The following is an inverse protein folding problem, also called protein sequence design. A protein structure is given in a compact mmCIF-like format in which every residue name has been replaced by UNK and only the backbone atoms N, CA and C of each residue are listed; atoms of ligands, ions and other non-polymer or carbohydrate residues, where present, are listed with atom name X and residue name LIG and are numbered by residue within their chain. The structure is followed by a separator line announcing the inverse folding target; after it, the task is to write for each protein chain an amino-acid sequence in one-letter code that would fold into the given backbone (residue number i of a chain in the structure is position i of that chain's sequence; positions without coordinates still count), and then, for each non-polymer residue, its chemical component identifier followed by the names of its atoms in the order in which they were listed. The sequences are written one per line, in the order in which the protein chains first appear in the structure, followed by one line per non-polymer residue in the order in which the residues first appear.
data_IF_445636330054
#
_entry.id   IF_445636330054
#
_cell.length_a   1.000
_cell.length_b   1.000
_cell.length_c   1.000
_cell.angle_alpha   90.00
_cell.angle_beta   90.00
_cell.angle_gamma   90.00
#
_symmetry.space_group_name_H-M   'P 1'
#
loop_
_entity.id
_entity.type
_entity.pdbx_description
1 polymer ?
#
# COMPACT_ATOMS: atom_id res chain seq x y z
N UNK A 1 -21.39 7.56 -9.37
CA UNK A 1 -20.57 8.97 -8.63
C UNK A 1 -20.02 9.65 -9.61
N UNK A 2 -20.67 10.64 -9.72
CA UNK A 2 -19.91 12.08 -10.75
C UNK A 2 -18.69 12.57 -9.80
N UNK A 3 -17.52 12.34 -10.86
CA UNK A 3 -16.36 12.63 -10.17
C UNK A 3 -16.30 14.42 -10.95
N UNK A 4 -16.54 15.21 -9.60
CA UNK A 4 -16.34 16.65 -10.01
C UNK A 4 -14.81 16.73 -10.69
N UNK A 5 -14.65 17.34 -11.56
CA UNK A 5 -13.41 17.72 -12.28
C UNK A 5 -12.79 19.12 -12.16
N UNK A 6 -11.26 18.79 -11.89
CA UNK A 6 -11.01 20.08 -11.41
C UNK A 6 -10.38 20.20 -12.70
N UNK A 7 -10.33 21.81 -12.89
CA UNK A 7 -10.70 22.48 -14.07
C UNK A 7 -9.34 23.55 -14.08
N UNK A 8 -8.90 24.20 -12.91
CA UNK A 8 -7.32 24.94 -13.02
C UNK A 8 -7.23 25.33 -11.34
N UNK A 9 -5.81 24.99 -11.30
CA UNK A 9 -5.11 25.39 -10.05
C UNK A 9 -4.22 27.17 -10.48
N UNK A 10 -5.06 28.51 -9.99
CA UNK A 10 -4.46 29.05 -10.19
C UNK A 10 -3.76 30.29 -9.09
N UNK A 11 -2.63 30.50 -8.98
CA UNK A 11 -1.76 31.48 -8.15
C UNK A 11 -2.26 32.97 -8.86
N UNK A 12 -3.07 34.05 -7.16
CA UNK A 12 -2.92 34.55 -7.66
C UNK A 12 -1.95 35.59 -7.38
N UNK A 13 -1.99 37.04 -7.32
CA UNK A 13 -0.77 38.07 -7.19
C UNK A 13 0.05 38.07 -5.50
N UNK A 14 -0.48 37.31 -4.71
CA UNK A 14 -0.39 37.74 -3.48
C UNK A 14 0.34 36.24 -2.86
N UNK A 15 0.55 35.22 -4.02
CA UNK A 15 0.84 34.03 -3.52
C UNK A 15 -0.28 32.86 -3.19
N UNK A 16 -1.66 33.20 -3.20
CA UNK A 16 -2.57 31.97 -3.12
C UNK A 16 -2.83 31.14 -3.81
N UNK A 17 -3.28 29.87 -3.55
CA UNK A 17 -3.43 29.06 -4.47
C UNK A 17 -5.09 28.85 -4.67
N UNK A 18 -5.28 29.28 -5.49
CA UNK A 18 -6.78 29.34 -6.26
C UNK A 18 -7.28 27.86 -6.77
N UNK A 19 -8.20 27.05 -6.27
CA UNK A 19 -9.11 26.15 -6.74
C UNK A 19 -10.00 26.22 -7.33
N UNK A 20 -10.44 26.33 -8.80
CA UNK A 20 -11.42 26.31 -9.73
C UNK A 20 -12.24 25.13 -9.72
N UNK A 21 -13.52 24.70 -9.50
CA UNK A 21 -14.05 23.76 -10.26
C UNK A 21 -15.61 23.84 -11.01
N UNK A 22 -15.55 22.67 -11.68
CA UNK A 22 -15.99 22.91 -13.13
C UNK A 22 -17.56 22.92 -12.95
N UNK A 23 -17.97 23.59 -12.08
CA UNK A 23 -20.03 23.28 -12.26
C UNK A 23 -20.22 24.12 -11.13
N UNK A 24 -21.48 24.14 -10.42
CA UNK A 24 -22.05 24.70 -9.04
C UNK A 24 -21.84 23.52 -8.02
N UNK A 25 -20.95 23.23 -7.19
CA UNK A 25 -21.08 22.23 -6.35
C UNK A 25 -22.67 22.22 -5.74
N UNK A 26 -23.55 21.34 -5.81
CA UNK A 26 -24.55 21.20 -5.14
C UNK A 26 -25.43 20.74 -6.26
N UNK A 27 -25.34 20.38 -7.44
CA UNK A 27 -26.19 19.08 -8.10
C UNK A 27 -25.56 17.43 -8.15
N UNK A 28 -24.61 16.69 -7.91
CA UNK A 28 -23.84 16.22 -7.65
C UNK A 28 -23.25 15.38 -6.65
N UNK A 29 -23.15 16.21 -5.28
CA UNK A 29 -22.80 16.20 -3.95
C UNK A 29 -24.38 15.35 -3.34
N UNK A 30 -24.72 14.35 -3.09
CA UNK A 30 -25.72 14.26 -2.02
C UNK A 30 -26.14 15.23 -0.46
N UNK A 31 -25.14 14.97 -0.52
CA UNK A 31 -25.05 14.85 1.21
C UNK A 31 -24.03 16.02 1.82
N UNK A 32 -24.76 16.98 2.27
CA UNK A 32 -24.01 18.42 2.95
C UNK A 32 -22.88 18.15 3.91
N UNK A 33 -22.59 16.94 4.67
CA UNK A 33 -21.86 16.39 5.03
C UNK A 33 -20.79 16.36 4.45
N UNK A 34 -20.77 15.31 3.10
CA UNK A 34 -19.63 15.02 2.64
C UNK A 34 -18.67 16.30 2.22
N UNK A 35 -19.57 17.60 1.61
CA UNK A 35 -18.98 18.63 1.65
C UNK A 35 -18.46 19.13 2.74
N UNK A 36 -18.84 19.56 3.58
CA UNK A 36 -18.05 19.38 4.97
C UNK A 36 -17.24 19.00 5.01
N UNK A 37 -17.11 17.75 5.20
CA UNK A 37 -15.73 16.59 5.64
C UNK A 37 -14.56 17.09 4.60
N UNK A 38 -15.00 17.01 3.36
CA UNK A 38 -13.89 17.55 2.16
C UNK A 38 -13.21 18.84 2.63
N UNK A 39 -14.07 19.43 3.07
CA UNK A 39 -13.88 21.10 3.35
C UNK A 39 -12.66 21.11 4.73
N UNK A 40 -13.12 20.74 5.81
CA UNK A 40 -12.99 20.43 7.05
C UNK A 40 -11.00 19.45 6.64
N UNK A 41 -10.87 18.46 6.04
CA UNK A 41 -9.86 17.55 5.24
C UNK A 41 -8.79 18.77 4.67
N UNK A 42 -9.41 20.03 3.53
CA UNK A 42 -8.46 20.57 3.37
C UNK A 42 -8.09 21.61 4.00
N UNK A 43 -8.81 21.84 4.80
CA UNK A 43 -8.63 22.75 6.25
C UNK A 43 -6.93 22.28 7.03
N UNK A 44 -7.40 21.27 7.41
CA UNK A 44 -6.47 20.43 7.90
C UNK A 44 -5.23 20.05 7.24
N UNK A 45 -5.31 19.67 5.95
CA UNK A 45 -3.80 19.91 5.16
C UNK A 45 -3.26 21.19 4.89
N UNK A 46 -4.34 21.97 5.10
CA UNK A 46 -3.88 23.83 4.57
C UNK A 46 -2.74 23.93 6.23
N UNK A 47 -3.10 23.19 7.17
CA UNK A 47 -2.78 24.12 8.46
C UNK A 47 -1.48 22.92 8.84
N UNK A 48 -1.29 22.13 8.42
CA UNK A 48 -0.33 21.09 8.09
C UNK A 48 0.62 20.84 7.42
N UNK A 49 0.60 21.49 6.20
CA UNK A 49 1.14 21.06 4.94
C UNK A 49 1.74 21.90 3.84
N UNK A 50 1.10 23.66 4.42
CA UNK A 50 0.75 24.44 3.35
C UNK A 50 1.08 26.01 3.29
N UNK A 51 0.69 26.29 4.54
CA UNK A 51 0.72 27.83 5.05
C UNK A 51 0.50 28.93 4.37
N UNK A 52 -0.87 28.74 3.39
CA UNK A 52 -1.01 29.17 2.46
C UNK A 52 -2.13 29.27 2.55
N UNK A 53 -3.11 30.87 2.31
CA UNK A 53 -4.70 30.44 2.38
C UNK A 53 -5.15 30.28 0.76
N UNK A 54 -6.09 29.27 1.30
CA UNK A 54 -6.99 28.64 0.02
C UNK A 54 -8.45 29.61 0.51
N UNK A 55 -8.91 30.02 -0.76
CA UNK A 55 -10.29 30.81 -1.28
C UNK A 55 -10.55 29.72 -1.75
N UNK A 56 -12.26 29.07 -1.73
CA UNK A 56 -13.20 28.78 -2.43
C UNK A 56 -14.63 29.79 -2.64
N UNK A 57 -14.41 29.70 -4.01
CA UNK A 57 -15.94 30.46 -4.30
C UNK A 57 -16.84 28.97 -4.89
N UNK A 58 -17.84 29.51 -4.58
CA UNK A 58 -19.57 28.67 -4.99
C UNK A 58 -20.46 29.13 -4.71
N UNK A 59 -21.21 29.40 -6.27
CA UNK A 59 -22.41 30.31 -6.24
C UNK A 59 -23.98 29.35 -6.04
N UNK A 60 -24.46 29.52 -4.86
CA UNK A 60 -25.86 29.13 -4.46
C UNK A 60 -26.83 29.31 -5.74
N UNK A 61 -27.94 28.08 -6.39
CA UNK A 61 -28.52 29.00 -6.94
C UNK A 61 -29.84 28.70 -6.67
N UNK A 62 -29.50 28.73 -5.36
CA UNK A 62 -31.03 29.05 -4.39
C UNK A 62 -31.01 30.18 -3.56
N UNK A 63 -31.25 31.98 -4.28
CA UNK A 63 -30.85 33.03 -3.89
C UNK A 63 -31.58 33.58 -2.29
N UNK A 64 -31.03 32.51 -1.56
CA UNK A 64 -31.14 33.07 0.11
C UNK A 64 -29.58 32.60 0.60
N UNK A 65 -29.20 33.45 0.76
CA UNK A 65 -27.62 33.20 1.65
C UNK A 65 -26.29 33.52 1.54
N UNK A 66 -26.41 35.15 1.80
CA UNK A 66 -24.97 35.68 1.74
C UNK A 66 -24.09 35.40 3.32
N UNK A 67 -23.48 34.23 2.89
CA UNK A 67 -22.40 33.76 3.52
C UNK A 67 -20.69 34.77 3.85
N UNK A 68 -21.07 35.59 4.62
CA UNK A 68 -19.68 36.04 5.06
C UNK A 68 -18.91 35.48 5.82
N UNK A 69 -17.95 34.74 5.40
CA UNK A 69 -16.34 34.26 6.23
C UNK A 69 -15.96 35.27 7.31
N UNK A 70 -16.25 35.38 8.52
CA UNK A 70 -15.32 36.65 9.38
C UNK A 70 -13.78 36.11 9.32
N UNK A 71 -13.20 36.67 9.29
CA UNK A 71 -11.42 36.22 9.63
C UNK A 71 -11.25 36.67 10.35
N UNK A 72 -11.19 35.80 11.66
CA UNK A 72 -10.34 36.04 12.87
C UNK A 72 -8.96 36.01 12.75
N UNK A 73 -9.14 37.71 12.94
CA UNK A 73 -7.21 38.26 12.73
C UNK A 73 -7.03 38.03 14.56
N UNK A 74 -6.14 37.56 15.05
CA UNK A 74 -6.00 37.85 16.72
C UNK A 74 -5.41 39.04 16.33
N UNK A 75 -5.71 40.03 17.05
CA UNK A 75 -4.85 41.13 18.20
C UNK A 75 -5.26 41.94 19.22
N UNK A 76 -4.36 41.36 20.10
CA UNK A 76 -3.96 41.87 21.84
C UNK A 76 -4.61 43.70 21.66
N UNK A 77 -5.35 44.30 22.32
CA UNK A 77 -5.44 45.37 23.19
C UNK A 77 -5.93 45.33 24.14
N UNK A 78 -5.42 46.03 25.27
CA UNK A 78 -6.73 46.02 26.65
C UNK A 78 -6.97 47.34 26.60
N UNK A 79 -8.01 47.81 27.59
CA UNK A 79 -8.54 48.86 28.59
C UNK A 79 -8.86 48.78 29.69
N UNK A 80 -8.52 49.01 30.89
CA UNK A 80 -9.32 49.26 31.87
C UNK A 80 -10.27 49.46 32.65
N UNK A 81 -10.75 48.78 34.21
CA UNK A 81 -11.98 49.61 34.95
C UNK A 81 -13.08 48.86 35.35
N UNK A 82 -12.88 48.06 36.15
CA UNK A 82 -14.38 48.13 37.38
C UNK A 82 -13.93 47.39 38.90
N UNK A 83 -14.16 48.54 39.56
CA UNK A 83 -13.60 48.12 41.21
C UNK A 83 -14.10 47.02 42.17
N UNK A 84 -13.48 45.97 42.07
CA UNK A 84 -13.71 45.85 44.10
C UNK A 84 -12.31 45.29 44.77
N UNK A 85 -12.97 45.47 46.35
CA UNK A 85 -12.12 45.81 47.37
C UNK A 85 -11.90 44.05 47.65
N UNK A 86 -10.84 44.06 48.20
CA UNK A 86 -10.06 43.34 49.70
C UNK A 86 -9.13 42.63 49.91
N UNK A 87 -8.50 43.57 50.99
CA UNK A 87 -7.17 42.87 51.97
C UNK A 87 -6.37 41.64 51.34
N UNK A 88 -5.34 41.25 51.76
CA UNK A 88 -4.47 41.59 52.89
C UNK A 88 -3.03 41.21 52.50
N UNK A 89 -1.91 42.10 52.75
CA UNK A 89 -0.78 42.19 53.60
C UNK A 89 -0.14 40.42 53.63
N UNK A 90 1.28 40.55 53.43
CA UNK A 90 2.47 40.95 54.38
C UNK A 90 3.94 41.27 53.09
N UNK A 91 5.06 41.51 53.37
CA UNK A 91 6.09 41.78 53.09
C UNK A 91 7.24 40.83 53.18
N UNK A 92 8.77 41.77 52.83
CA UNK A 92 10.09 41.60 53.52
C UNK A 92 11.05 40.65 52.43
N UNK A 93 12.18 41.28 51.32
CA UNK A 93 12.79 41.53 51.84
C UNK A 93 14.36 41.44 51.31
N UNK A 94 15.40 41.39 50.10
CA UNK A 94 16.51 42.68 50.72
C UNK A 94 17.64 42.64 49.75
N UNK A 95 17.76 44.03 48.98
CA UNK A 95 19.06 44.62 48.85
C UNK A 95 19.66 44.26 47.25
N UNK A 96 20.51 44.93 46.76
CA UNK A 96 20.68 46.10 46.76
C UNK A 96 21.72 46.51 45.68
N UNK A 97 22.07 47.84 45.32
CA UNK A 97 22.98 47.89 44.46
C UNK A 97 22.53 48.13 42.72
N UNK A 98 21.95 49.37 42.19
CA UNK A 98 22.67 50.44 41.83
C UNK A 98 23.27 51.00 40.65
N UNK A 99 22.81 51.42 39.53
CA UNK A 99 23.39 51.92 38.51
C UNK A 99 24.62 52.96 38.54
N UNK A 100 25.09 53.21 37.64
CA UNK A 100 25.68 54.26 36.82
C UNK A 100 25.62 53.45 35.43
N UNK A 101 25.21 54.51 34.74
CA UNK A 101 25.08 55.00 33.12
C UNK A 101 25.13 56.11 32.55
N UNK A 102 26.10 56.53 32.03
CA UNK A 102 26.36 57.81 31.62
C UNK A 102 26.32 57.55 29.89
N UNK A 103 25.39 58.07 29.15
CA UNK A 103 25.09 57.94 28.24
C UNK A 103 26.52 58.73 26.77
N UNK A 104 27.15 57.98 25.80
CA UNK A 104 27.30 58.38 25.11
C UNK A 104 27.01 57.56 23.18
N UNK A 105 26.31 58.33 22.66
CA UNK A 105 26.47 57.94 21.34
C UNK A 105 26.77 57.43 20.17
N UNK A 106 26.04 56.87 19.50
CA UNK A 106 26.11 56.09 17.80
C UNK A 106 27.34 56.11 17.61
N UNK A 107 28.04 54.50 17.12
CA UNK A 107 28.14 54.33 15.41
C UNK A 107 27.66 52.94 15.13
N UNK A 108 27.34 53.30 13.59
CA UNK A 108 26.57 52.33 13.32
C UNK A 108 27.77 50.89 12.43
N UNK A 109 27.38 49.98 12.49
CA UNK A 109 27.47 49.48 11.32
C UNK A 109 29.11 48.64 10.84
N UNK A 110 29.23 47.38 11.37
CA UNK A 110 29.97 46.57 10.03
C UNK A 110 29.87 45.13 11.45
N UNK A 111 28.99 43.99 10.73
CA UNK A 111 28.68 42.64 11.37
C UNK A 111 28.87 42.20 9.84
N UNK A 112 29.98 41.61 9.37
CA UNK A 112 29.88 40.39 8.47
C UNK A 112 29.18 39.20 8.39
N UNK A 113 28.23 39.29 6.83
CA UNK A 113 27.49 38.05 7.07
C UNK A 113 27.87 36.51 8.31
N UNK A 114 27.11 35.78 8.02
CA UNK A 114 27.81 34.54 8.67
C UNK A 114 28.31 33.49 7.46
N UNK A 115 29.13 32.59 7.52
CA UNK A 115 29.39 31.90 6.31
C UNK A 115 27.97 31.02 5.76
N UNK A 116 28.18 31.35 4.45
CA UNK A 116 26.98 30.50 4.00
C UNK A 116 27.48 29.12 4.03
N UNK A 117 26.26 28.31 4.55
CA UNK A 117 26.54 26.77 4.60
C UNK A 117 26.69 26.46 3.46
N UNK A 118 27.45 25.89 2.78
CA UNK A 118 27.57 24.92 1.43
C UNK A 118 26.83 23.88 1.80
N UNK A 119 25.51 23.99 1.13
CA UNK A 119 24.44 22.14 1.03
C UNK A 119 25.32 21.92 0.35
N UNK A 120 26.27 21.17 0.45
CA UNK A 120 26.90 19.96 -0.21
C UNK A 120 25.73 18.99 -0.69
N UNK A 121 25.74 18.82 -2.03
CA UNK A 121 24.25 18.61 -2.74
C UNK A 121 24.49 16.83 -2.63
N UNK A 122 23.57 16.55 -1.77
CA UNK A 122 23.60 15.10 -1.20
C UNK A 122 23.83 14.27 -2.78
N UNK A 123 24.97 12.98 -2.23
CA UNK A 123 25.01 12.63 -3.56
C UNK A 123 23.57 12.05 -4.41
N UNK A 124 23.57 12.13 -5.28
CA UNK A 124 22.66 11.59 -5.42
C UNK A 124 22.78 9.99 -5.82
N UNK A 125 22.34 9.15 -5.28
CA UNK A 125 22.31 7.98 -5.09
C UNK A 125 22.10 7.12 -6.81
N UNK A 126 22.82 7.24 -7.34
CA UNK A 126 22.25 6.20 -8.71
C UNK A 126 21.93 4.42 -9.19
N UNK A 127 20.69 4.90 -8.75
CA UNK A 127 20.45 3.29 -9.32
C UNK A 127 21.05 2.22 -10.05
N UNK A 128 21.41 0.73 -10.08
CA UNK A 128 21.77 0.21 -10.94
C UNK A 128 20.94 0.01 -12.41
N UNK A 129 21.06 -0.50 -13.06
CA UNK A 129 20.62 -0.97 -14.26
C UNK A 129 19.60 -2.14 -13.74
N UNK A 130 18.14 -2.09 -14.20
CA UNK A 130 17.48 -3.44 -14.19
C UNK A 130 18.06 -4.43 -15.00
N UNK A 131 17.90 -5.88 -14.01
CA UNK A 131 18.27 -7.16 -15.07
C UNK A 131 17.43 -7.47 -15.97
N UNK A 132 17.07 -6.76 -16.86
CA UNK A 132 16.06 -7.46 -17.78
C UNK A 132 16.35 -8.69 -18.22
N UNK A 133 17.76 -9.28 -18.52
CA UNK A 133 17.97 -10.13 -19.70
C UNK A 133 17.74 -11.52 -18.38
N UNK A 134 17.95 -11.24 -17.61
CA UNK A 134 17.85 -12.61 -16.49
C UNK A 134 16.35 -12.76 -15.96
N UNK A 135 15.38 -11.38 -15.85
CA UNK A 135 14.18 -11.77 -15.57
C UNK A 135 13.09 -11.95 -17.15
N UNK A 136 13.90 -11.64 -18.47
CA UNK A 136 13.23 -12.56 -19.55
C UNK A 136 13.86 -13.87 -19.50
N UNK A 137 14.46 -13.99 -19.02
CA UNK A 137 14.39 -15.84 -18.68
C UNK A 137 14.19 -16.56 -17.47
N UNK A 138 13.68 -16.13 -16.44
CA UNK A 138 12.79 -16.33 -15.47
C UNK A 138 11.18 -16.40 -16.16
N UNK A 139 10.73 -15.07 -16.65
CA UNK A 139 9.67 -14.89 -16.79
C UNK A 139 8.93 -16.06 -17.90
N UNK A 140 10.18 -16.17 -19.31
CA UNK A 140 9.82 -17.65 -20.18
C UNK A 140 9.75 -18.78 -19.39
N UNK A 141 10.46 -19.21 -18.34
CA UNK A 141 10.58 -20.77 -17.70
C UNK A 141 9.07 -20.33 -16.89
N UNK A 142 8.62 -19.39 -16.24
CA UNK A 142 6.93 -19.30 -14.97
C UNK A 142 6.13 -19.18 -16.03
N UNK A 143 6.27 -18.47 -17.45
CA UNK A 143 4.65 -18.53 -17.50
C UNK A 143 4.50 -19.54 -18.98
N UNK A 144 5.84 -19.60 -20.02
CA UNK A 144 5.66 -20.53 -20.67
C UNK A 144 4.49 -22.47 -20.61
N UNK A 145 4.40 -22.76 -19.85
CA UNK A 145 3.19 -23.22 -19.59
C UNK A 145 2.14 -23.30 -19.18
N UNK A 146 1.60 -21.80 -18.72
CA UNK A 146 0.31 -20.82 -18.69
C UNK A 146 -0.17 -20.82 -20.33
N UNK A 147 0.64 -20.00 -21.25
CA UNK A 147 0.72 -19.87 -22.13
C UNK A 147 0.46 -20.74 -23.21
N UNK A 148 0.87 -22.11 -23.29
CA UNK A 148 0.77 -23.04 -23.82
C UNK A 148 -0.54 -23.68 -23.72
N UNK A 149 -1.09 -23.98 -22.02
CA UNK A 149 -2.50 -24.26 -22.12
C UNK A 149 -3.21 -23.32 -22.43
N UNK A 150 -2.58 -21.84 -22.30
CA UNK A 150 -3.91 -21.06 -22.91
C UNK A 150 -4.01 -21.24 -24.28
N UNK A 151 -3.04 -21.48 -24.85
CA UNK A 151 -3.20 -20.95 -26.60
C UNK A 151 -3.52 -22.59 -27.87
N UNK A 152 -3.34 -23.69 -26.55
CA UNK A 152 -2.67 -24.88 -27.53
C UNK A 152 -3.59 -26.11 -27.13
N UNK A 153 -3.51 -26.31 -25.71
CA UNK A 153 -3.49 -27.43 -24.99
C UNK A 153 -5.17 -27.48 -24.82
N UNK A 154 -5.75 -26.40 -24.49
CA UNK A 154 -7.09 -26.62 -23.64
C UNK A 154 -7.92 -25.52 -24.59
N UNK A 155 -9.34 -25.94 -25.25
CA UNK A 155 -10.05 -25.21 -25.65
C UNK A 155 -10.93 -24.34 -25.21
N UNK A 156 -10.17 -23.01 -24.46
CA UNK A 156 -11.30 -21.99 -23.94
C UNK A 156 -11.67 -21.28 -24.68
N UNK A 157 -12.87 -20.94 -24.35
CA UNK A 157 -13.91 -20.06 -24.82
C UNK A 157 -12.86 -18.70 -25.21
N UNK A 158 -13.71 -18.00 -26.62
CA UNK A 158 -12.92 -17.01 -27.45
C UNK A 158 -13.10 -15.68 -26.68
N UNK A 159 -14.03 -15.39 -25.78
CA UNK A 159 -14.41 -14.23 -25.25
C UNK A 159 -13.65 -14.25 -23.67
N UNK A 160 -13.60 -15.22 -23.11
CA UNK A 160 -12.64 -15.29 -21.96
C UNK A 160 -10.91 -15.51 -22.27
N UNK A 161 -10.54 -15.71 -23.49
CA UNK A 161 -9.30 -15.69 -24.04
C UNK A 161 -8.96 -13.99 -24.08
N UNK A 162 -9.89 -13.23 -24.74
CA UNK A 162 -9.74 -11.92 -24.86
C UNK A 162 -9.78 -10.90 -23.78
N UNK A 163 -10.79 -11.28 -22.75
CA UNK A 163 -10.45 -10.63 -21.83
C UNK A 163 -8.95 -11.07 -21.24
N UNK A 164 -8.58 -12.49 -21.00
CA UNK A 164 -7.51 -12.78 -20.58
C UNK A 164 -6.08 -12.13 -21.00
N UNK A 165 -6.70 -11.63 -22.81
CA UNK A 165 -5.11 -10.98 -23.47
C UNK A 165 -5.52 -9.81 -23.18
N UNK A 166 -6.32 -8.98 -22.87
CA UNK A 166 -6.57 -7.11 -22.91
C UNK A 166 -5.94 -7.04 -21.40
N UNK A 167 -6.15 -8.27 -20.21
CA UNK A 167 -5.86 -7.71 -19.19
C UNK A 167 -3.82 -8.03 -18.91
N UNK A 168 -3.30 -9.01 -19.96
CA UNK A 168 -2.26 -9.21 -20.65
C UNK A 168 -1.60 -8.19 -20.90
N UNK A 169 -2.10 -7.06 -22.07
CA UNK A 169 -1.77 -5.99 -22.14
C UNK A 169 -1.31 -4.83 -21.28
N UNK A 170 -2.80 -4.43 -20.96
CA UNK A 170 -2.50 -3.53 -19.27
C UNK A 170 -1.67 -4.10 -18.94
N UNK A 171 -1.38 -5.46 -18.38
CA UNK A 171 -0.04 -5.73 -17.26
C UNK A 171 1.14 -5.55 -17.70
N UNK A 172 1.34 -5.63 -19.07
CA UNK A 172 2.43 -5.27 -19.84
C UNK A 172 2.55 -3.77 -19.69
N UNK A 173 1.92 -3.04 -19.68
CA UNK A 173 2.14 -1.22 -19.32
C UNK A 173 2.01 -1.47 -17.91
N UNK A 174 1.60 -2.00 -17.29
CA UNK A 174 2.04 -1.85 -15.90
C UNK A 174 3.36 -2.47 -15.27
N UNK A 175 4.11 -3.20 -16.19
CA UNK A 175 5.56 -3.72 -15.79
C UNK A 175 6.49 -2.38 -16.64
N UNK A 176 6.10 -1.68 -17.63
CA UNK A 176 6.71 -0.98 -18.17
C UNK A 176 6.74 0.37 -17.23
N UNK A 177 5.73 0.63 -16.60
CA UNK A 177 5.38 1.84 -15.93
C UNK A 177 6.09 1.55 -14.33
N UNK A 178 6.15 0.49 -14.44
CA UNK A 178 7.08 -0.05 -12.77
C UNK A 178 8.42 0.59 -12.87
N UNK A 179 8.96 0.06 -14.04
CA UNK A 179 10.27 0.16 -14.50
C UNK A 179 10.48 1.68 -14.41
N UNK A 180 9.85 2.41 -14.92
CA UNK A 180 9.69 4.16 -14.74
C UNK A 180 9.80 4.66 -13.83
N UNK A 181 8.20 4.17 -12.46
CA UNK A 181 8.56 4.87 -11.39
C UNK A 181 9.61 4.33 -10.22
N UNK A 182 9.81 3.32 -10.05
CA UNK A 182 11.00 2.71 -9.48
C UNK A 182 11.67 3.87 -9.17
N UNK A 183 12.75 4.40 -10.02
CA UNK A 183 14.07 4.93 -9.94
C UNK A 183 13.77 6.64 -9.65
N UNK A 184 12.51 7.17 -9.71
CA UNK A 184 12.04 8.19 -9.20
C UNK A 184 11.29 7.60 -7.76
N UNK A 185 10.73 6.88 -7.80
CA UNK A 185 10.35 6.78 -6.22
C UNK A 185 11.85 6.15 -5.00
N UNK A 186 12.58 5.33 -5.37
CA UNK A 186 13.90 5.67 -4.99
C UNK A 186 14.43 6.43 -3.86
N UNK A 187 14.98 7.53 -5.02
CA UNK A 187 15.37 8.42 -5.06
C UNK A 187 14.22 9.57 -3.76
N UNK A 188 13.31 9.58 -3.45
CA UNK A 188 12.36 10.27 -2.46
C UNK A 188 12.56 9.20 -1.42
N UNK A 189 12.39 7.64 -1.27
CA UNK A 189 12.25 7.05 -0.16
C UNK A 189 13.65 7.11 0.45
N UNK A 190 14.97 7.79 -0.18
CA UNK A 190 16.14 7.04 0.44
C UNK A 190 15.79 9.16 1.65
N UNK A 191 15.46 10.09 0.99
CA UNK A 191 15.21 11.29 1.08
C UNK A 191 14.34 11.24 2.54
N UNK A 192 13.63 10.56 2.27
CA UNK A 192 13.03 10.13 4.01
C UNK A 192 13.36 8.94 4.88
N UNK A 193 14.93 8.57 5.07
CA UNK A 193 15.38 8.07 5.58
C UNK A 193 14.77 6.39 5.73
N UNK A 194 14.02 5.66 4.65
CA UNK A 194 13.72 4.50 4.43
C UNK A 194 14.18 3.90 3.00
N UNK A 195 15.38 3.78 3.79
CA UNK A 195 16.64 3.08 3.11
C UNK A 195 17.43 1.71 4.37
N UNK A 196 17.50 0.44 3.72
CA UNK A 196 18.51 -0.37 4.24
C UNK A 196 19.72 -0.86 3.63
N UNK A 197 20.61 -1.54 4.70
CA UNK A 197 21.75 -2.03 4.66
C UNK A 197 21.96 -3.65 4.22
N UNK A 198 22.73 -3.94 2.61
CA UNK A 198 22.92 -5.47 2.64
C UNK A 198 23.51 -6.08 3.39
N UNK A 199 22.81 -6.87 4.67
CA UNK A 199 23.45 -7.40 6.03
C UNK A 199 24.52 -8.65 5.40
N UNK A 200 24.16 -9.12 4.38
CA UNK A 200 24.77 -10.35 3.88
C UNK A 200 25.76 -10.10 2.97
N UNK A 201 26.42 -8.67 2.62
CA UNK A 201 27.52 -8.06 2.12
C UNK A 201 28.00 -7.14 3.37
N UNK A 202 27.87 -7.51 4.33
CA UNK A 202 28.62 -6.60 5.24
C UNK A 202 29.91 -6.70 5.71
N UNK A 203 31.03 -5.67 5.77
CA UNK A 203 31.93 -5.78 5.60
C UNK A 203 33.14 -5.07 3.91
N UNK A 204 32.05 -5.63 3.13
CA UNK A 204 32.35 -4.97 1.55
C UNK A 204 31.86 -3.60 1.05
N UNK A 205 32.52 -2.98 0.10
CA UNK A 205 32.26 -2.24 -0.39
C UNK A 205 30.93 -1.86 -0.86
N UNK A 206 30.12 -3.13 -1.38
CA UNK A 206 28.99 -2.93 -1.37
C UNK A 206 27.89 -2.69 -0.71
N UNK A 207 28.28 -3.20 0.86
CA UNK A 207 27.29 -3.50 2.45
C UNK A 207 27.16 -1.78 3.05
N UNK A 208 28.31 -1.48 2.37
CA UNK A 208 27.62 0.25 2.83
C UNK A 208 27.22 0.70 2.22
N UNK A 209 26.44 1.00 1.64
CA UNK A 209 25.78 1.13 0.34
C UNK A 209 24.11 1.43 0.85
N UNK A 210 23.78 2.45 0.58
CA UNK A 210 22.20 2.62 1.41
C UNK A 210 21.05 2.06 0.19
N UNK A 211 20.40 1.36 0.39
CA UNK A 211 19.59 0.43 -0.33
C UNK A 211 18.21 1.31 -0.06
N UNK A 212 17.74 1.99 -1.29
CA UNK A 212 16.03 2.32 -0.93
C UNK A 212 15.13 0.92 -0.76
N UNK A 213 14.23 1.46 0.48
CA UNK A 213 13.49 0.30 0.74
C UNK A 213 11.68 0.70 0.80
N UNK A 214 10.69 -0.17 1.08
CA UNK A 214 9.81 -0.07 0.89
C UNK A 214 9.28 0.27 -0.60
N UNK A 215 9.83 -0.25 -1.23
CA UNK A 215 9.81 -0.38 -2.87
C UNK A 215 8.17 -0.83 -3.12
N UNK A 216 7.85 -1.67 -2.47
CA UNK A 216 6.81 -2.60 -2.56
C UNK A 216 5.32 -1.70 -2.55
N UNK A 217 5.47 -0.06 -1.95
CA UNK A 217 4.30 0.59 -2.27
C UNK A 217 3.99 1.34 -3.94
N UNK A 218 5.04 1.34 -4.25
CA UNK A 218 4.99 1.86 -5.90
C UNK A 218 4.32 -0.11 -6.92
N UNK A 219 4.99 -0.78 -6.34
CA UNK A 219 4.36 -2.05 -6.90
C UNK A 219 2.98 -2.34 -6.84
N UNK A 220 2.45 -1.78 -5.56
CA UNK A 220 0.87 -2.06 -5.03
C UNK A 220 -0.04 -0.92 -6.02
N UNK A 221 0.71 0.13 -5.93
CA UNK A 221 -0.11 1.35 -6.41
C UNK A 221 -0.45 1.34 -8.03
N UNK A 222 1.16 0.73 -9.01
CA UNK A 222 0.68 0.21 -10.43
C UNK A 222 -0.08 -0.54 -10.60
N UNK A 223 -0.09 -1.82 -9.70
CA UNK A 223 -1.08 -3.21 -9.67
C UNK A 223 -2.26 -2.38 -9.40
N UNK A 224 -2.62 -1.68 -8.59
CA UNK A 224 -3.91 -1.07 -7.98
C UNK A 224 -4.65 0.18 -9.73
N UNK A 225 -4.04 0.46 -9.96
CA UNK A 225 -3.88 1.21 -11.28
C UNK A 225 -4.28 0.48 -12.90
N UNK A 226 -3.74 -1.00 -12.87
CA UNK A 226 -3.59 -1.78 -13.83
C UNK A 226 -5.29 -2.55 -13.83
N UNK A 227 -4.98 -3.15 -12.33
CA UNK A 227 -6.41 -3.75 -12.05
C UNK A 227 -7.82 -2.73 -12.24
N UNK A 228 -7.65 -1.81 -11.91
CA UNK A 228 -8.92 -0.99 -12.23
C UNK A 228 -9.15 -0.14 -13.17
N UNK A 229 -8.27 -0.36 -14.29
CA UNK A 229 -8.21 -0.16 -15.70
C UNK A 229 -9.09 -0.99 -15.82
N UNK A 230 -8.52 -2.78 -15.88
CA UNK A 230 -8.82 -3.64 -16.26
C UNK A 230 -10.47 -3.35 -15.50
N UNK A 231 -10.54 -3.47 -14.80
CA UNK A 231 -12.03 -3.34 -14.41
C UNK A 231 -12.74 -2.65 -15.21
N UNK A 232 -12.68 -1.92 -15.39
CA UNK A 232 -13.70 -0.49 -15.61
C UNK A 232 -13.85 -1.09 -17.61
N UNK A 233 -12.86 -1.58 -17.96
CA UNK A 233 -12.86 -1.73 -19.74
C UNK A 233 -13.61 -2.99 -19.80
N UNK A 234 -13.65 -3.87 -18.91
CA UNK A 234 -13.95 -5.37 -18.84
C UNK A 234 -14.84 -5.93 -18.17
N UNK A 235 -15.51 -5.54 -17.20
CA UNK A 235 -17.02 -5.47 -16.28
C UNK A 235 -18.14 -4.45 -16.63
N UNK A 236 -19.18 -5.40 -16.94
CA UNK A 236 -20.33 -4.61 -16.79
C UNK A 236 -20.84 -3.97 -15.18
N UNK A 237 -21.60 -3.08 -15.43
CA UNK A 237 -21.67 -2.25 -14.29
C UNK A 237 -22.65 -3.45 -13.44
N UNK A 238 -23.45 -4.10 -13.83
CA UNK A 238 -23.99 -4.72 -13.10
C UNK A 238 -23.92 -6.43 -12.96
N UNK A 239 -22.50 -6.68 -12.64
CA UNK A 239 -21.61 -7.68 -12.71
C UNK A 239 -21.84 -8.08 -11.09
N UNK A 240 -22.66 -9.57 -10.78
CA UNK A 240 -22.07 -9.62 -9.68
C UNK A 240 -20.88 -10.15 -8.85
N UNK A 241 -19.92 -10.40 -10.07
CA UNK A 241 -19.29 -10.39 -9.48
C UNK A 241 -17.82 -9.25 -9.05
N UNK A 242 -18.39 -7.95 -9.51
CA UNK A 242 -18.07 -6.41 -9.32
C UNK A 242 -18.00 -6.28 -7.48
N UNK A 243 -18.81 -6.58 -6.74
CA UNK A 243 -18.71 -6.78 -5.06
C UNK A 243 -17.59 -7.54 -4.55
N UNK A 244 -17.37 -8.65 -4.79
CA UNK A 244 -16.15 -9.71 -4.82
C UNK A 244 -15.22 -8.66 -5.07
N UNK A 245 -14.94 -8.54 -6.85
CA UNK A 245 -13.80 -7.41 -7.38
C UNK A 245 -12.97 -6.46 -6.51
N UNK A 246 -14.28 -5.90 -5.94
CA UNK A 246 -14.09 -4.40 -5.32
C UNK A 246 -13.59 -4.65 -3.65
N UNK A 247 -14.25 -5.58 -3.26
CA UNK A 247 -13.92 -6.23 -1.62
C UNK A 247 -11.82 -6.77 -1.78
N UNK A 248 -12.10 -7.85 -2.92
CA UNK A 248 -10.37 -8.20 -3.00
C UNK A 248 -9.69 -6.83 -3.36
N UNK A 249 -9.91 -5.84 -3.85
CA UNK A 249 -9.08 -4.52 -4.47
C UNK A 249 -9.29 -3.77 -3.17
N UNK A 250 -10.22 -3.74 -2.33
CA UNK A 250 -10.24 -2.39 -1.11
C UNK A 250 -9.49 -3.97 0.14
N UNK A 251 -9.57 -5.21 0.00
CA UNK A 251 -8.73 -5.61 1.50
C UNK A 251 -7.42 -5.22 0.46
N UNK A 252 -6.56 -5.70 -0.59
CA UNK A 252 -5.28 -5.41 -0.96
C UNK A 252 -4.83 -4.60 -0.87
N UNK A 253 -5.50 -3.25 -1.22
CA UNK A 253 -5.48 -1.50 -1.34
C UNK A 253 -5.08 -1.57 0.17
N UNK A 254 -5.82 -1.96 1.20
CA UNK A 254 -5.63 -1.94 3.05
C UNK A 254 -4.58 -2.62 3.16
N UNK A 255 -4.25 -4.16 3.12
CA UNK A 255 -2.75 -4.25 3.06
C UNK A 255 -1.65 -3.37 2.63
N UNK A 256 -1.76 -3.31 1.47
CA UNK A 256 -0.60 -2.33 0.87
C UNK A 256 -0.72 -1.34 1.65
N UNK A 257 -1.39 -0.61 2.18
CA UNK A 257 -1.31 0.76 3.39
C UNK A 257 -1.00 0.30 4.42
N UNK A 258 -1.29 -0.81 5.40
CA UNK A 258 -0.92 -1.39 6.75
C UNK A 258 0.66 -1.72 6.15
N UNK A 259 1.53 -2.44 5.35
CA UNK A 259 2.72 -3.27 5.14
C UNK A 259 3.56 -1.99 5.32
N UNK A 260 2.88 -0.44 4.24
CA UNK A 260 3.57 0.17 4.13
C UNK A 260 3.70 0.74 5.61
N UNK A 261 2.60 1.25 6.45
CA UNK A 261 2.80 2.10 7.90
C UNK A 261 3.58 0.76 8.57
N UNK A 262 4.10 -0.05 8.53
CA UNK A 262 4.32 -1.45 9.39
C UNK A 262 6.46 -0.88 8.94
N UNK A 263 6.50 -0.86 7.66
CA UNK A 263 7.72 0.11 7.25
C UNK A 263 8.23 1.26 7.37
N UNK A 264 7.07 1.85 8.56
CA UNK A 264 7.55 3.26 8.38
C UNK A 264 7.43 3.22 10.07
N UNK A 265 6.68 2.91 10.45
CA UNK A 265 6.81 2.75 12.28
C UNK A 265 7.28 1.16 13.13
N UNK A 266 7.97 0.70 12.11
CA UNK A 266 8.25 -0.44 12.70
C UNK A 266 7.44 -1.61 14.07
N UNK A 267 6.16 -1.75 13.26
CA UNK A 267 5.61 -2.69 14.34
C UNK A 267 5.99 -3.61 15.05
N UNK A 268 5.23 -3.62 16.87
CA UNK A 268 5.34 -5.06 17.30
C UNK A 268 4.53 -6.41 16.36
N UNK A 269 5.60 -7.07 16.69
CA UNK A 269 5.42 -8.34 16.04
C UNK A 269 3.81 -8.76 16.46
N UNK A 270 2.93 -8.39 17.98
CA UNK A 270 2.29 -8.85 17.80
C UNK A 270 0.39 -8.50 17.13
N UNK A 271 1.17 -7.33 16.87
CA UNK A 271 0.27 -6.70 16.10
C UNK A 271 0.11 -6.87 14.74
N UNK A 272 0.95 -7.18 14.19
CA UNK A 272 2.00 -7.66 12.68
C UNK A 272 0.65 -9.17 12.11
N UNK A 273 0.48 -9.83 13.33
CA UNK A 273 -0.46 -10.80 13.07
C UNK A 273 -1.95 -10.40 13.20
N UNK A 274 -2.08 -9.15 13.76
CA UNK A 274 -3.63 -8.58 13.36
C UNK A 274 -3.90 -8.15 12.03
N UNK A 275 -3.12 -7.10 11.81
CA UNK A 275 -3.11 -6.41 10.73
C UNK A 275 -3.72 -7.13 9.09
N UNK A 276 -3.56 -8.30 9.23
CA UNK A 276 -4.23 -9.14 7.76
C UNK A 276 -5.17 -9.62 8.21
N UNK A 277 -5.67 -9.48 9.46
CA UNK A 277 -7.20 -9.57 9.62
C UNK A 277 -8.32 -8.95 9.70
N UNK A 278 -7.68 -7.43 10.01
CA UNK A 278 -8.37 -6.53 9.49
C UNK A 278 -8.56 -6.09 8.39
N UNK A 279 -7.44 -6.34 7.29
CA UNK A 279 -7.72 -5.97 6.02
C UNK A 279 -8.07 -6.85 5.21
N UNK A 280 -8.01 -8.25 5.97
CA UNK A 280 -9.10 -9.44 5.20
C UNK A 280 -10.76 -9.51 5.31
N UNK A 281 -11.41 -8.16 6.59
CA UNK A 281 -12.68 -7.84 6.68
C UNK A 281 -13.31 -7.73 5.17
N UNK A 282 -13.32 -6.57 4.21
CA UNK A 282 -14.12 -6.99 3.53
C UNK A 282 -14.22 -7.82 2.46
N UNK A 283 -12.99 -8.32 2.31
CA UNK A 283 -13.48 -9.73 1.37
C UNK A 283 -14.40 -10.94 2.02
N UNK A 284 -14.25 -10.65 3.32
CA UNK A 284 -14.91 -11.87 4.43
C UNK A 284 -16.59 -11.67 4.35
N UNK A 285 -16.76 -10.23 4.19
CA UNK A 285 -18.18 -9.70 4.16
C UNK A 285 -18.53 -10.01 2.62
N UNK A 286 -18.03 -9.82 1.79
CA UNK A 286 -17.99 -9.83 0.39
C UNK A 286 -18.81 -11.22 -0.29
N UNK A 287 -17.82 -12.30 0.73
CA UNK A 287 -17.58 -13.74 -0.05
C UNK A 287 -19.19 -14.32 0.16
N UNK A 288 -19.80 -14.51 -1.11
CA UNK A 288 -20.64 -15.27 -1.01
C UNK A 288 -20.94 -16.43 -1.43
N UNK A 289 -19.61 -17.11 -1.57
CA UNK A 289 -19.40 -18.51 -1.54
C UNK A 289 -20.06 -20.11 -0.75
N UNK A 290 -19.68 -21.24 -1.04
CA UNK A 290 -20.13 -22.12 -0.43
C UNK A 290 -19.25 -22.20 0.65
N UNK A 291 -19.38 -22.96 1.92
CA UNK A 291 -18.98 -22.82 3.22
C UNK A 291 -18.10 -24.04 3.90
N UNK A 292 -18.77 -24.89 2.45
CA UNK A 292 -18.77 -26.72 3.01
C UNK A 292 -17.13 -26.72 2.06
N UNK A 293 -16.35 -27.89 2.66
CA UNK A 293 -14.66 -28.12 2.71
C UNK A 293 -15.56 -29.36 1.71
N UNK A 294 -14.63 -30.46 1.20
CA UNK A 294 -14.10 -31.72 0.37
C UNK A 294 -13.21 -31.83 1.64
N UNK A 295 -13.32 -33.02 2.15
CA UNK A 295 -12.69 -33.79 3.16
C UNK A 295 -11.29 -34.09 2.40
N UNK A 296 -10.39 -34.26 2.26
CA UNK A 296 -9.28 -34.76 1.73
C UNK A 296 -9.37 -36.37 2.06
N UNK A 297 -9.28 -36.89 0.72
CA UNK A 297 -9.51 -38.66 0.52
C UNK A 297 -8.88 -39.33 1.58
N UNK A 298 -7.53 -38.94 1.87
CA UNK A 298 -7.11 -39.67 3.20
C UNK A 298 -7.42 -39.77 4.64
N UNK A 299 -7.98 -38.54 4.90
CA UNK A 299 -8.81 -38.24 6.08
C UNK A 299 -10.66 -39.01 5.82
N UNK A 300 -11.00 -39.00 4.82
CA UNK A 300 -12.50 -39.82 4.81
C UNK A 300 -12.55 -40.66 5.51
N UNK A 301 -11.56 -41.77 5.61
CA UNK A 301 -12.03 -43.24 6.04
C UNK A 301 -11.96 -42.65 7.85
N UNK A 302 -11.52 -42.52 8.30
CA UNK A 302 -11.40 -41.62 9.76
C UNK A 302 -12.28 -40.99 10.24
N UNK A 303 -12.55 -40.10 9.64
CA UNK A 303 -14.35 -38.95 9.91
C UNK A 303 -15.60 -39.35 9.60
N UNK A 304 -15.25 -40.29 8.49
CA UNK A 304 -16.54 -41.11 7.83
C UNK A 304 -17.65 -39.70 7.26
N UNK A 305 -17.66 -39.05 7.01
CA UNK A 305 -18.11 -37.64 5.72
C UNK A 305 -17.08 -37.10 4.50
N UNK A 306 -17.71 -37.06 3.59
CA UNK A 306 -17.24 -36.30 2.55
C UNK A 306 -17.31 -35.29 2.22
N UNK A 307 -18.52 -34.25 2.64
CA UNK A 307 -18.12 -32.98 2.72
C UNK A 307 -18.45 -32.44 4.08
N UNK A 308 -17.86 -31.53 4.91
CA UNK A 308 -18.67 -31.40 5.96
C UNK A 308 -18.80 -29.47 5.80
N UNK A 309 -20.02 -29.07 5.97
CA UNK A 309 -20.39 -27.66 6.65
C UNK A 309 -19.33 -27.32 7.78
N UNK A 310 -18.56 -26.04 7.03
CA UNK A 310 -18.24 -25.20 8.69
C UNK A 310 -18.32 -23.95 8.99
N UNK A 311 -19.75 -23.18 8.25
CA UNK A 311 -20.34 -22.50 8.59
C UNK A 311 -19.38 -21.24 9.29
N UNK A 312 -19.70 -20.53 10.29
CA UNK A 312 -18.44 -19.18 10.62
C UNK A 312 -17.27 -19.33 10.66
N UNK A 313 -17.01 -20.93 11.26
CA UNK A 313 -15.84 -21.26 11.25
C UNK A 313 -14.75 -21.76 9.79
N UNK A 314 -15.27 -21.63 8.91
CA UNK A 314 -14.96 -21.14 7.24
C UNK A 314 -14.24 -19.42 7.35
N UNK A 315 -15.12 -18.74 7.81
CA UNK A 315 -14.89 -17.48 7.35
C UNK A 315 -13.67 -17.15 8.51
N UNK A 316 -13.78 -17.74 9.62
CA UNK A 316 -12.60 -17.81 10.52
C UNK A 316 -10.83 -17.96 9.96
N UNK A 317 -11.17 -19.27 9.18
CA UNK A 317 -10.09 -19.87 8.52
C UNK A 317 -9.55 -19.38 6.85
N UNK A 318 -10.35 -18.19 6.53
CA UNK A 318 -10.18 -17.24 5.38
C UNK A 318 -9.85 -16.83 5.55
N UNK A 319 -9.75 -15.88 7.39
CA UNK A 319 -8.95 -14.47 7.59
C UNK A 319 -7.60 -15.08 7.93
N UNK A 320 -7.91 -16.53 8.60
CA UNK A 320 -6.38 -17.15 9.16
C UNK A 320 -5.52 -17.22 8.12
N UNK A 321 -5.78 -17.57 6.85
CA UNK A 321 -5.16 -17.74 5.54
C UNK A 321 -4.63 -16.61 4.71
N UNK A 322 -5.28 -15.39 4.85
CA UNK A 322 -4.54 -13.87 4.94
C UNK A 322 -3.49 -13.72 5.72
N UNK A 323 -3.61 -14.09 7.32
CA UNK A 323 -2.57 -14.01 8.22
C UNK A 323 -1.44 -14.75 7.34
N UNK A 324 -1.34 -16.09 7.49
CA UNK A 324 -0.63 -16.74 6.88
C UNK A 324 0.10 -16.26 5.92
N UNK A 325 -0.71 -16.22 4.65
CA UNK A 325 -0.08 -16.25 3.59
C UNK A 325 0.62 -14.60 3.62
N UNK A 326 0.92 -13.21 4.37
CA UNK A 326 1.21 -12.41 4.88
C UNK A 326 2.59 -12.36 4.92
N UNK A 327 2.62 -13.28 6.50
CA UNK A 327 3.27 -13.27 7.33
C UNK A 327 4.55 -14.80 7.04
N UNK A 328 3.92 -15.37 6.40
CA UNK A 328 4.57 -16.60 5.93
C UNK A 328 5.57 -16.38 4.89
N UNK A 329 5.34 -15.23 3.48
CA UNK A 329 6.42 -14.75 2.72
C UNK A 329 7.25 -13.91 3.52
N UNK A 330 6.89 -12.72 4.27
CA UNK A 330 7.69 -12.26 5.48
C UNK A 330 8.93 -12.95 6.10
N UNK A 331 8.62 -14.12 6.47
CA UNK A 331 9.47 -14.50 7.51
C UNK A 331 10.40 -15.87 6.76
N UNK A 332 10.09 -15.85 5.37
CA UNK A 332 11.39 -16.49 4.24
C UNK A 332 11.53 -15.55 3.16
N UNK A 333 12.44 -14.73 4.00
CA UNK A 333 12.87 -13.17 3.38
C UNK A 333 14.59 -13.38 3.93
N UNK A 334 15.13 -12.24 3.33
CA UNK A 334 16.42 -11.93 3.67
C UNK A 334 17.75 -12.05 2.45
N UNK A 335 17.11 -12.66 1.60
CA UNK A 335 17.99 -12.72 0.49
C UNK A 335 17.78 -11.97 -0.72
N UNK A 336 18.73 -11.62 -1.64
CA UNK A 336 18.27 -10.33 -2.72
C UNK A 336 17.42 -11.56 -3.86
N UNK A 337 16.39 -11.11 -3.78
CA UNK A 337 15.18 -11.62 -5.39
C UNK A 337 14.50 -12.51 -4.54
N UNK A 338 14.59 -13.26 -3.01
CA UNK A 338 13.87 -14.36 -2.69
C UNK A 338 12.30 -13.61 -2.40
N UNK A 339 11.94 -12.91 -1.92
CA UNK A 339 10.60 -12.32 -1.22
C UNK A 339 9.86 -12.27 -2.59
N UNK A 340 10.20 -11.61 -3.81
CA UNK A 340 9.57 -11.49 -5.15
C UNK A 340 9.72 -12.75 -5.82
N UNK A 341 10.45 -13.05 -5.83
CA UNK A 341 10.95 -14.69 -6.64
C UNK A 341 9.93 -15.66 -6.24
N UNK A 342 9.90 -15.92 -5.02
CA UNK A 342 8.89 -17.45 -4.73
C UNK A 342 7.61 -16.68 -4.82
N UNK A 343 7.34 -15.16 -4.72
CA UNK A 343 6.24 -14.75 -4.95
C UNK A 343 5.45 -15.04 -6.50
N UNK A 344 6.60 -14.85 -7.59
CA UNK A 344 6.43 -14.82 -8.85
C UNK A 344 6.55 -16.40 -9.19
N UNK A 345 7.09 -17.10 -8.24
CA UNK A 345 6.74 -19.02 -8.86
C UNK A 345 5.30 -19.35 -8.28
N UNK A 346 5.10 -19.21 -7.10
CA UNK A 346 3.58 -19.35 -6.51
C UNK A 346 2.57 -19.06 -7.65
N UNK A 347 2.72 -17.41 -7.84
CA UNK A 347 1.69 -16.71 -8.57
C UNK A 347 1.82 -17.52 -10.19
N UNK A 348 2.88 -18.06 -10.60
CA UNK A 348 2.70 -18.68 -11.84
C UNK A 348 1.97 -19.92 -11.70
N UNK A 349 2.26 -20.46 -10.57
CA UNK A 349 1.65 -22.00 -10.69
C UNK A 349 -0.09 -21.99 -10.00
N UNK A 350 -0.36 -21.01 -9.42
CA UNK A 350 -1.82 -20.06 -9.40
C UNK A 350 -2.41 -20.05 -10.94
N UNK A 351 -1.45 -19.11 -12.08
CA UNK A 351 -1.76 -19.01 -13.27
C UNK A 351 -2.26 -20.24 -14.38
N UNK A 352 -1.20 -21.57 -13.85
CA UNK A 352 -1.12 -22.73 -14.36
C UNK A 352 -2.66 -23.23 -13.99
N UNK A 353 -2.61 -23.46 -12.72
CA UNK A 353 -3.45 -24.07 -12.01
C UNK A 353 -5.21 -23.37 -12.39
N UNK A 354 -5.24 -22.29 -12.53
CA UNK A 354 -6.72 -21.81 -12.78
C UNK A 354 -7.04 -21.72 -14.71
N UNK A 355 -6.04 -22.07 -15.42
CA UNK A 355 -6.55 -22.43 -16.97
C UNK A 355 -6.38 -24.05 -17.00
N UNK A 356 -5.82 -24.45 -16.12
CA UNK A 356 -6.43 -26.02 -15.97
C UNK A 356 -7.52 -26.28 -15.64
N UNK A 357 -7.99 -25.61 -14.46
CA UNK A 357 -9.58 -25.86 -14.00
C UNK A 357 -10.70 -25.11 -15.16
N UNK A 358 -10.13 -24.13 -15.61
CA UNK A 358 -10.81 -23.54 -16.99
C UNK A 358 -11.47 -24.60 -18.08
N UNK A 359 -9.95 -24.87 -18.37
CA UNK A 359 -10.23 -26.07 -19.48
C UNK A 359 -10.75 -27.28 -18.97
N UNK A 360 -10.67 -27.66 -18.01
CA UNK A 360 -11.16 -29.44 -17.37
C UNK A 360 -13.08 -29.27 -17.10
N UNK A 361 -13.02 -27.40 -16.42
CA UNK A 361 -14.35 -27.81 -15.88
C UNK A 361 -15.19 -27.29 -17.14
N UNK A 362 -16.85 -28.04 -16.50
CA UNK A 362 -18.14 -27.36 -17.77
C UNK A 362 -19.02 -26.26 -16.98
N UNK A 363 -18.61 -26.12 -15.54
CA UNK A 363 -19.23 -25.25 -14.93
C UNK A 363 -18.58 -23.61 -15.18
N UNK A 364 -19.77 -22.91 -15.63
CA UNK A 364 -19.46 -21.50 -16.20
C UNK A 364 -19.43 -20.87 -14.89
N UNK A 365 -20.03 -20.50 -13.41
CA UNK A 365 -19.75 -20.19 -12.36
C UNK A 365 -18.45 -20.45 -11.65
N UNK A 366 -17.80 -21.69 -11.85
CA UNK A 366 -16.24 -22.12 -11.15
C UNK A 366 -15.33 -21.70 -12.01
N UNK A 367 -15.74 -21.59 -13.82
CA UNK A 367 -14.68 -20.97 -14.76
C UNK A 367 -14.74 -19.53 -14.66
N UNK A 368 -15.75 -18.77 -13.91
CA UNK A 368 -15.35 -17.60 -13.93
C UNK A 368 -14.65 -16.98 -12.59
N UNK A 369 -14.68 -18.14 -11.79
CA UNK A 369 -13.76 -18.00 -9.96
C UNK A 369 -12.46 -18.10 -10.73
N UNK A 370 -11.63 -18.88 -11.57
CA UNK A 370 -10.28 -19.26 -12.16
C UNK A 370 -9.76 -17.77 -12.82
N UNK A 371 -11.03 -17.58 -13.57
CA UNK A 371 -11.11 -16.37 -14.81
C UNK A 371 -10.42 -15.03 -13.92
N UNK A 372 -11.46 -14.88 -12.98
CA UNK A 372 -11.22 -13.23 -11.85
C UNK A 372 -9.83 -13.91 -11.27
N UNK A 373 -9.43 -15.15 -10.71
CA UNK A 373 -8.03 -15.12 -10.19
C UNK A 373 -7.23 -14.78 -11.29
N UNK A 374 -6.78 -15.31 -12.54
CA UNK A 374 -6.09 -15.02 -13.26
C UNK A 374 -6.11 -12.90 -13.87
N UNK A 375 -7.11 -12.94 -13.74
CA UNK A 375 -7.20 -11.30 -13.76
C UNK A 375 -6.58 -10.02 -12.89
N UNK A 376 -6.29 -11.11 -11.19
CA UNK A 376 -5.57 -10.14 -10.20
C UNK A 376 -4.20 -10.69 -10.52
N UNK A 377 -4.11 -11.73 -10.92
CA UNK A 377 -2.62 -12.59 -10.41
C UNK A 377 -1.72 -12.11 -11.82
N UNK A 378 -2.39 -11.66 -13.13
CA UNK A 378 -1.20 -11.22 -13.95
C UNK A 378 -1.01 -9.82 -14.05
N UNK A 379 -1.83 -9.03 -13.74
CA UNK A 379 -0.71 -7.65 -13.07
C UNK A 379 0.09 -7.82 -11.87
N UNK A 380 -0.40 -8.39 -10.65
CA UNK A 380 0.55 -9.03 -9.66
C UNK A 380 2.06 -9.23 -9.79
N UNK A 381 2.03 -10.39 -11.13
CA UNK A 381 3.43 -11.05 -11.97
C UNK A 381 4.35 -10.16 -12.57
N UNK A 382 3.51 -9.10 -13.41
CA UNK A 382 4.00 -8.14 -14.37
C UNK A 382 4.71 -6.85 -13.51
N UNK A 383 3.89 -6.72 -12.28
CA UNK A 383 4.44 -5.60 -11.23
C UNK A 383 5.41 -5.95 -10.86
N UNK A 384 6.00 -7.53 -10.07
CA UNK A 384 6.66 -8.10 -9.86
C UNK A 384 7.77 -8.30 -9.96
N UNK A 385 7.63 -9.07 -11.06
CA UNK A 385 8.60 -8.88 -12.36
C UNK A 385 9.82 -7.47 -12.88
N UNK A 386 9.11 -6.24 -12.65
CA UNK A 386 9.65 -5.11 -13.11
C UNK A 386 10.28 -5.12 -11.29
N UNK A 387 9.78 -4.79 -10.55
CA UNK A 387 10.77 -5.35 -9.03
C UNK A 387 11.49 -6.02 -8.90
N UNK A 388 11.66 -7.48 -9.55
CA UNK A 388 12.70 -8.31 -9.37
C UNK A 388 13.62 -7.99 -10.36
N UNK A 389 13.25 -6.97 -11.62
CA UNK A 389 15.26 -6.85 -12.00
C UNK A 389 15.54 -5.65 -11.37
N UNK A 390 15.15 -4.82 -10.35
CA UNK A 390 16.20 -4.42 -9.64
C UNK A 390 16.49 -4.94 -8.31
N UNK A 391 15.73 -5.80 -8.05
CA UNK A 391 15.98 -6.81 -6.87
C UNK A 391 16.23 -8.05 -6.85
N UNK A 392 16.55 -8.34 -7.63
CA UNK A 392 17.78 -9.52 -8.10
C UNK A 392 18.96 -9.14 -7.80
N UNK A 393 19.83 -10.43 -7.51
CA UNK A 393 21.14 -10.60 -6.95
C UNK A 393 21.98 -9.73 -7.72
N UNK A 394 23.16 -8.63 -7.89
CA UNK A 394 23.24 -7.72 -6.55
C UNK A 394 21.94 -6.67 -6.50
N UNK A 395 20.88 -6.75 -5.78
CA UNK A 395 20.09 -5.94 -5.10
C UNK A 395 20.18 -4.41 -5.59
N UNK A 396 19.23 -3.42 -5.68
CA UNK A 396 19.46 -1.80 -6.05
C UNK A 396 18.50 -1.42 -5.24
N UNK A 397 16.99 -1.99 -4.94
CA UNK A 397 16.28 -1.51 -3.75
C UNK A 397 15.81 -2.88 -3.29
N UNK A 398 15.32 -2.51 -2.20
CA UNK A 398 14.46 -3.69 -1.32
C UNK A 398 13.13 -3.54 -0.92
N UNK A 399 12.38 -4.60 -1.17
CA UNK A 399 11.12 -4.32 -0.86
C UNK A 399 10.03 -4.39 0.08
N UNK A 400 10.67 -4.27 1.41
CA UNK A 400 9.84 -4.01 1.92
C UNK A 400 9.19 -4.90 2.77
N UNK A 401 8.04 -5.29 3.91
CA UNK A 401 7.01 -5.47 4.88
C UNK A 401 6.04 -5.59 3.71
N UNK A 402 5.72 -3.62 3.05
CA UNK A 402 4.93 -3.57 1.92
C UNK A 402 4.65 -4.69 1.25
N UNK A 403 5.63 -4.88 0.55
CA UNK A 403 5.81 -6.35 -0.83
C UNK A 403 4.66 -7.16 -0.32
N UNK A 404 5.35 -8.02 0.99
CA UNK A 404 5.60 -9.12 1.40
C UNK A 404 3.99 -8.99 1.95
N UNK A 405 3.42 -8.38 2.34
CA UNK A 405 1.80 -8.04 3.16
C UNK A 405 0.91 -8.22 1.61
N UNK A 406 1.63 -7.48 0.68
CA UNK A 406 0.79 -7.28 -0.57
C UNK A 406 0.89 -7.89 -1.31
N UNK A 407 1.75 -9.28 -1.27
CA UNK A 407 2.09 -10.41 -2.27
C UNK A 407 0.95 -11.57 -1.35
N UNK A 408 1.54 -11.40 -0.12
CA UNK A 408 0.49 -12.44 0.87
C UNK A 408 -1.26 -12.11 0.78
N UNK A 409 -1.53 -11.31 0.51
CA UNK A 409 -3.02 -10.79 0.74
C UNK A 409 -3.45 -11.01 -0.92
N UNK A 410 -2.95 -10.63 -1.87
CA UNK A 410 -2.93 -11.32 -3.24
C UNK A 410 -3.56 -12.50 -3.48
N UNK A 411 -2.61 -13.15 -2.86
CA UNK A 411 -2.85 -14.47 -3.49
C UNK A 411 -3.68 -15.34 -2.43
N UNK A 412 -4.07 -14.85 -0.97
CA UNK A 412 -5.24 -15.13 -0.06
C UNK A 412 -6.24 -14.74 -1.03
N UNK A 413 -6.54 -13.73 -1.45
CA UNK A 413 -7.52 -13.23 -1.85
C UNK A 413 -7.93 -14.36 -2.88
N UNK A 414 -7.24 -14.30 -4.22
CA UNK A 414 -7.16 -15.11 -5.46
C UNK A 414 -7.53 -16.78 -4.95
N UNK A 415 -6.73 -17.53 -3.92
CA UNK A 415 -7.48 -18.55 -3.27
C UNK A 415 -8.60 -18.66 -2.75
N UNK A 416 -8.86 -17.17 -1.80
CA UNK A 416 -10.67 -17.51 -1.36
C UNK A 416 -12.05 -17.67 -2.76
N UNK A 417 -11.46 -16.42 -3.57
CA UNK A 417 -12.66 -16.14 -4.36
C UNK A 417 -12.55 -17.06 -5.79
N UNK A 418 -11.18 -17.66 -5.62
CA UNK A 418 -11.51 -18.80 -6.95
C UNK A 418 -11.46 -20.17 -6.42
N UNK A 419 -11.63 -20.41 -4.95
CA UNK A 419 -12.40 -21.54 -4.42
C UNK A 419 -11.08 -22.33 -4.25
N UNK A 420 -10.29 -22.27 -4.49
CA UNK A 420 -8.42 -23.03 -4.30
C UNK A 420 -7.88 -22.68 -3.24
N UNK A 421 -8.44 -22.09 -2.29
CA UNK A 421 -7.27 -22.03 -0.69
C UNK A 421 -6.50 -23.33 -0.09
N UNK A 422 -6.75 -24.84 -0.37
CA UNK A 422 -6.46 -26.05 -0.07
C UNK A 422 -5.12 -26.30 -1.15
N UNK A 423 -5.37 -25.85 -2.64
CA UNK A 423 -4.72 -25.98 -3.24
C UNK A 423 -3.59 -24.83 -3.19
N UNK A 424 -3.86 -23.85 -2.76
CA UNK A 424 -3.05 -22.16 -2.97
C UNK A 424 -1.80 -22.66 -1.90
N UNK A 425 -2.35 -23.47 -0.62
CA UNK A 425 -1.76 -24.28 0.42
C UNK A 425 -0.51 -24.78 0.03
N UNK A 426 -0.71 -26.03 -0.89
CA UNK A 426 0.57 -26.54 -1.44
C UNK A 426 1.24 -25.68 -2.19
N UNK A 427 0.56 -25.37 -2.83
CA UNK A 427 1.48 -23.60 -3.71
C UNK A 427 2.57 -23.35 -2.68
N UNK A 428 2.27 -22.88 -1.55
CA UNK A 428 2.99 -22.30 -0.55
C UNK A 428 3.74 -23.37 0.15
N UNK A 429 4.06 -24.68 0.06
CA UNK A 429 4.94 -26.00 0.56
C UNK A 429 5.99 -25.28 1.31
N UNK A 430 6.54 -24.66 0.26
CA UNK A 430 8.16 -24.53 1.29
C UNK A 430 8.05 -23.39 2.21
N UNK A 431 6.60 -22.05 2.31
CA UNK A 431 6.59 -21.45 3.40
C UNK A 431 5.97 -21.93 4.56
N UNK A 432 4.99 -23.20 4.30
CA UNK A 432 4.59 -24.03 5.36
C UNK A 432 5.46 -24.64 6.31
N UNK A 433 6.75 -25.10 5.32
CA UNK A 433 7.45 -25.82 6.29
C UNK A 433 8.55 -24.58 7.11
N UNK A 434 8.94 -23.54 6.46
CA UNK A 434 9.31 -22.41 6.54
C UNK A 434 9.09 -22.25 8.48
N UNK A 435 7.30 -21.90 8.09
CA UNK A 435 6.67 -21.42 8.64
C UNK A 435 6.70 -22.34 10.57
N UNK A 436 6.04 -23.73 10.47
CA UNK A 436 6.52 -24.42 10.83
C UNK A 436 7.71 -24.96 11.74
N UNK A 437 8.90 -25.09 10.91
CA UNK A 437 10.65 -24.63 11.04
C UNK A 437 9.98 -23.73 12.24
N UNK A 438 10.15 -22.69 12.48
CA UNK A 438 10.38 -21.13 13.08
C UNK A 438 9.26 -21.05 13.74
N UNK A 439 8.38 -22.10 14.34
CA UNK A 439 7.25 -21.60 15.25
C UNK A 439 8.12 -22.29 17.08
N UNK A 440 8.40 -23.26 17.02
CA UNK A 440 9.43 -23.21 18.16
C UNK A 440 10.18 -22.13 18.74
N UNK A 441 10.67 -21.46 17.99
CA UNK A 441 11.47 -19.97 18.18
C UNK A 441 10.83 -19.04 18.66
N UNK A 442 9.36 -18.65 17.29
CA UNK A 442 8.35 -17.60 17.58
C UNK A 442 7.92 -17.54 18.98
N UNK A 443 7.40 -19.10 19.50
CA UNK A 443 6.96 -19.55 20.80
C UNK A 443 7.73 -19.32 21.92
N UNK A 444 8.94 -19.06 21.68
CA UNK A 444 10.21 -19.37 22.70
C UNK A 444 10.28 -20.70 23.35
N UNK A 445 9.91 -21.70 22.79
CA UNK A 445 10.20 -22.87 23.37
C UNK A 445 11.88 -23.51 22.88
N UNK A 446 12.34 -22.31 22.32
CA UNK A 446 14.08 -22.48 22.30
C UNK A 446 14.68 -21.38 22.81
N UNK A 447 15.39 -20.97 23.74
CA UNK A 447 16.17 -19.89 23.37
C UNK A 447 17.15 -19.50 22.11
N UNK A 448 17.11 -18.17 21.40
CA UNK A 448 18.65 -17.96 20.81
C UNK A 448 19.46 -17.77 21.73
N UNK A 449 20.14 -19.04 21.81
CA UNK A 449 21.67 -18.63 22.46
C UNK A 449 22.43 -18.71 21.10
N UNK A 450 22.43 -17.81 20.93
CA UNK A 450 23.21 -17.06 19.15
C UNK A 450 23.75 -15.86 19.56
N UNK A 451 24.76 -15.49 20.09
CA UNK A 451 25.59 -14.10 19.89
C UNK A 451 25.42 -13.31 20.67
N UNK A 452 25.70 -13.47 22.02
CA UNK A 452 26.66 -12.09 23.25
C UNK A 452 27.94 -13.03 22.97
N UNK A 453 28.91 -12.27 22.22
CA UNK A 453 30.21 -12.09 22.51
C UNK A 453 30.62 -11.13 21.13
#
# INVERSE_FOLDING_TARGET
MAVVGYESVVRNSSGAVLLSFAGPCGLATTNQAEFHALLQGMRYLREKFMGCSIMVEGGSQNGKGNWKFQQSRGETHAMAASRKRSSSAKPVSHLRHEDSRSLSTNSALNSSPPPAKTTEAEPVVALAPPKLGQIFGISAICLSPYLYLLFFYYDIDAQLKWSILCNVFLSIGGFFATLFVIPVASRYLVRRNLFGYDINKKGTSQGSVKVPESLGIVIGIVYLIVTILFQHFNFEADSNWLVEYNAALASICFMILLGFVDDVLDIPWRVKLLLPSFAALPLLMAYAGHTTIIVPKPLVPYIGIDILDLGWIYKLYMGLLAVFCTNSINIHAGLNGLEVGQSIVISAAILIHNVMQIGVSSDPEYKQAHAFSIYLVQPFIATSLALLSYNWYPSSVFVGDTYTYFAGMTMAVVGILGHFSETLLLFFLPQVLNFLYSCPQHFSFVDDKGEEN
#
